data_IF_451080606978
#
_entry.id   IF_451080606978
#
_cell.length_a   1.000
_cell.length_b   1.000
_cell.length_c   1.000
_cell.angle_alpha   90.00
_cell.angle_beta   90.00
_cell.angle_gamma   90.00
#
_symmetry.space_group_name_H-M   'P 1'
#
loop_
_entity.id
_entity.type
_entity.pdbx_description
1 polymer ?
#
# COMPACT_ATOMS: atom_id res chain seq x y z
N UNK A 1 -29.42 -9.64 -13.70
CA UNK A 1 -28.97 -10.90 -13.34
C UNK A 1 -27.71 -11.49 -13.45
N UNK A 2 -27.49 -11.90 -14.89
CA UNK A 2 -26.08 -13.07 -15.76
C UNK A 2 -25.10 -12.11 -14.98
N UNK A 3 -25.08 -10.69 -15.69
CA UNK A 3 -24.37 -9.62 -15.73
C UNK A 3 -23.67 -9.17 -14.18
N UNK A 4 -24.39 -9.23 -13.55
CA UNK A 4 -24.25 -8.63 -12.12
C UNK A 4 -23.46 -9.74 -11.15
N UNK A 5 -23.75 -11.18 -11.23
CA UNK A 5 -23.59 -12.35 -10.73
C UNK A 5 -21.50 -12.25 -11.42
N UNK A 6 -21.80 -12.08 -12.58
CA UNK A 6 -20.10 -12.46 -13.13
C UNK A 6 -19.31 -11.04 -12.62
N UNK A 7 -19.83 -10.31 -12.34
CA UNK A 7 -19.16 -9.06 -11.32
C UNK A 7 -19.51 -9.38 -9.94
N UNK A 8 -20.21 -9.85 -9.37
CA UNK A 8 -19.73 -10.09 -7.82
C UNK A 8 -18.67 -11.05 -7.92
N UNK A 9 -19.17 -12.64 -8.72
CA UNK A 9 -17.73 -13.91 -8.92
C UNK A 9 -16.20 -12.87 -9.00
N UNK A 10 -16.01 -11.69 -10.05
CA UNK A 10 -14.73 -11.32 -10.36
C UNK A 10 -14.40 -10.30 -8.98
N UNK A 11 -15.27 -9.78 -8.72
CA UNK A 11 -15.00 -8.77 -7.23
C UNK A 11 -14.28 -9.85 -6.27
N UNK A 12 -15.15 -10.96 -5.85
CA UNK A 12 -14.87 -11.64 -4.99
C UNK A 12 -13.91 -12.62 -5.18
N UNK A 13 -13.06 -12.34 -6.31
CA UNK A 13 -11.86 -13.69 -6.35
C UNK A 13 -10.90 -12.42 -6.22
N UNK A 14 -11.19 -11.26 -6.95
CA UNK A 14 -10.13 -9.82 -6.35
C UNK A 14 -9.98 -9.90 -5.07
N UNK A 15 -10.80 -10.15 -3.92
CA UNK A 15 -10.91 -9.55 -2.65
C UNK A 15 -9.87 -11.00 -1.94
N UNK A 16 -11.09 -12.31 -2.66
CA UNK A 16 -9.86 -12.92 -1.86
C UNK A 16 -8.62 -13.30 -2.25
N UNK A 17 -7.81 -12.78 -3.16
CA UNK A 17 -6.68 -12.45 -3.72
C UNK A 17 -5.91 -11.80 -2.75
N UNK A 18 -6.49 -10.61 -3.13
CA UNK A 18 -5.89 -9.29 -1.94
C UNK A 18 -5.76 -9.85 -0.45
N UNK A 19 -6.94 -10.76 -0.23
CA UNK A 19 -6.80 -11.16 1.72
C UNK A 19 -5.40 -12.19 1.55
N UNK A 20 -5.53 -13.13 0.68
CA UNK A 20 -4.35 -14.11 0.65
C UNK A 20 -3.02 -13.67 0.56
N UNK A 21 -2.48 -12.39 -0.22
CA UNK A 21 -1.81 -11.58 -0.28
C UNK A 21 -1.21 -11.01 1.06
N UNK A 22 -1.85 -10.70 1.71
CA UNK A 22 -1.83 -9.99 3.01
C UNK A 22 -1.03 -11.24 4.28
N UNK A 23 -2.23 -11.97 3.97
CA UNK A 23 -2.28 -13.17 4.88
C UNK A 23 -0.62 -13.70 4.78
N UNK A 24 -0.37 -13.67 3.45
CA UNK A 24 1.09 -14.26 3.46
C UNK A 24 2.43 -13.54 3.76
N UNK A 25 2.02 -11.77 3.51
CA UNK A 25 2.98 -11.13 3.90
C UNK A 25 2.89 -11.39 5.57
N UNK A 26 2.06 -11.47 6.21
CA UNK A 26 2.00 -11.73 7.68
C UNK A 26 2.43 -12.92 8.23
N UNK A 27 1.57 -14.18 7.61
CA UNK A 27 2.71 -15.37 7.24
C UNK A 27 4.33 -15.00 8.07
N UNK A 28 4.98 -14.44 6.77
CA UNK A 28 6.36 -14.20 5.75
C UNK A 28 6.91 -13.34 7.31
N UNK A 29 6.53 -12.49 8.18
CA UNK A 29 6.56 -11.98 8.85
C UNK A 29 7.03 -12.31 10.22
N UNK A 30 6.04 -13.49 10.59
CA UNK A 30 5.84 -14.17 11.49
C UNK A 30 7.54 -15.35 11.49
N UNK A 31 7.27 -15.54 10.58
CA UNK A 31 8.57 -16.61 10.49
C UNK A 31 9.57 -16.13 10.13
N UNK A 32 9.77 -14.90 10.15
CA UNK A 32 11.03 -13.98 10.39
C UNK A 32 11.91 -13.65 12.08
N UNK A 33 10.37 -13.16 12.41
CA UNK A 33 10.34 -13.10 13.77
C UNK A 33 10.62 -14.39 15.02
N UNK A 34 10.26 -15.74 14.27
CA UNK A 34 10.43 -16.63 15.06
C UNK A 34 12.04 -17.25 14.46
N UNK A 35 12.06 -17.14 13.82
CA UNK A 35 13.32 -18.08 12.80
C UNK A 35 14.82 -17.12 13.06
N UNK A 36 14.70 -16.07 12.57
CA UNK A 36 15.76 -14.89 11.64
C UNK A 36 15.69 -13.88 13.28
N UNK A 37 15.27 -14.15 14.71
CA UNK A 37 15.37 -12.79 15.45
C UNK A 37 16.86 -12.27 15.98
N UNK A 38 18.11 -13.39 15.67
CA UNK A 38 19.50 -12.94 15.83
C UNK A 38 19.74 -12.04 14.81
N UNK A 39 19.27 -11.98 13.93
CA UNK A 39 19.54 -11.30 12.60
C UNK A 39 18.85 -10.03 12.00
N UNK A 40 17.89 -10.43 12.90
CA UNK A 40 16.24 -9.76 12.05
C UNK A 40 16.92 -7.61 12.13
N UNK A 41 17.06 -7.17 11.29
CA UNK A 41 17.42 -5.68 11.12
C UNK A 41 16.06 -4.94 11.32
N UNK A 42 16.31 -4.04 12.05
CA UNK A 42 14.79 -3.21 12.00
C UNK A 42 14.41 -2.61 10.87
N UNK A 43 15.12 -2.52 9.87
CA UNK A 43 14.98 -1.35 8.61
C UNK A 43 13.97 -2.88 7.64
N UNK A 44 14.45 -4.68 7.98
CA UNK A 44 13.86 -5.19 7.37
C UNK A 44 12.81 -5.45 8.06
N UNK A 45 12.11 -5.23 9.37
CA UNK A 45 10.78 -5.45 9.98
C UNK A 45 9.86 -4.07 9.52
N UNK A 46 10.52 -2.74 10.04
CA UNK A 46 10.29 -1.73 8.97
C UNK A 46 9.49 -2.04 7.24
N UNK A 47 10.46 -2.56 6.49
CA UNK A 47 10.35 -2.82 5.34
C UNK A 47 8.51 -3.73 5.34
N UNK A 48 8.80 -5.04 5.87
CA UNK A 48 7.88 -5.58 5.87
C UNK A 48 6.28 -4.98 6.54
N UNK A 49 6.33 -4.04 7.57
CA UNK A 49 4.81 -3.31 7.79
C UNK A 49 4.52 -2.35 6.70
N UNK A 50 5.48 -2.00 6.06
CA UNK A 50 5.10 -1.09 4.84
C UNK A 50 4.60 -1.75 3.92
N UNK A 51 5.16 -2.99 3.57
CA UNK A 51 4.32 -4.11 2.73
C UNK A 51 2.99 -4.44 2.89
N UNK A 52 2.71 -4.45 4.40
CA UNK A 52 1.49 -4.91 5.08
C UNK A 52 0.58 -3.92 5.22
N UNK A 53 1.21 -2.66 5.15
CA UNK A 53 0.30 -1.31 5.16
C UNK A 53 0.00 -1.34 3.60
N UNK A 54 0.69 -1.03 2.36
CA UNK A 54 0.44 -1.38 1.23
C UNK A 54 -0.72 -2.26 0.73
N UNK A 55 -0.42 -3.72 1.29
CA UNK A 55 -1.60 -4.51 1.18
C UNK A 55 -3.20 -4.13 1.31
N UNK A 56 -3.35 -3.52 3.13
CA UNK A 56 -4.39 -3.10 3.76
C UNK A 56 -4.70 -2.15 2.73
N UNK A 57 -4.03 -1.32 2.25
CA UNK A 57 -4.23 0.21 1.18
C UNK A 57 -4.96 -0.33 0.21
N UNK A 58 -4.08 -1.17 -0.69
CA UNK A 58 -4.86 -2.23 -1.28
C UNK A 58 -6.28 -2.62 -1.37
N UNK A 59 -6.28 -2.99 -0.71
CA UNK A 59 -7.87 -3.58 0.12
C UNK A 59 -8.79 -2.99 0.17
N UNK A 60 -8.48 -2.03 0.80
CA UNK A 60 -9.23 -0.79 1.40
C UNK A 60 -10.10 0.30 -0.01
N UNK A 61 -8.76 0.57 -0.65
CA UNK A 61 -9.60 0.76 -2.16
C UNK A 61 -10.16 -0.17 -3.08
N UNK A 62 -9.87 -1.15 -3.12
CA UNK A 62 -10.56 -2.37 -3.90
C UNK A 62 -12.13 -2.46 -2.94
N UNK A 63 -11.93 -2.49 -1.83
CA UNK A 63 -13.62 -2.45 -1.28
C UNK A 63 -14.72 -1.08 -1.72
N UNK A 64 -13.81 0.00 -1.73
CA UNK A 64 -14.36 1.20 -1.81
C UNK A 64 -14.51 1.92 -3.44
N UNK A 65 -14.22 0.69 -4.24
CA UNK A 65 -14.04 1.01 -5.62
C UNK A 65 -15.47 1.06 -6.12
N UNK A 66 -15.81 1.91 -6.95
CA UNK A 66 -17.22 2.03 -7.82
C UNK A 66 -17.58 0.52 -8.42
N UNK A 67 -16.75 -0.05 -9.26
CA UNK A 67 -16.77 -1.01 -9.91
C UNK A 67 -17.21 -2.22 -8.61
N UNK A 68 -17.04 -2.56 -8.17
CA UNK A 68 -17.09 -3.45 -6.95
C UNK A 68 -18.97 -3.69 -6.83
N UNK A 69 -19.58 -4.47 -6.71
CA UNK A 69 -20.98 -4.43 -6.47
C UNK A 69 -21.20 -4.15 -4.88
N UNK A 70 -21.93 -3.00 -4.72
CA UNK A 70 -22.68 -2.81 -3.39
C UNK A 70 -22.72 -4.34 -2.93
N UNK A 71 -21.80 -4.25 -1.98
CA UNK A 71 -21.43 -5.78 -1.56
C UNK A 71 -22.64 -5.44 -0.29
N UNK A 72 -22.84 -4.26 0.56
CA UNK A 72 -24.25 -3.71 1.55
C UNK A 72 -25.18 -4.33 1.31
N UNK A 73 -25.86 -4.27 0.03
CA UNK A 73 -26.78 -4.59 0.18
C UNK A 73 -26.89 -6.36 -0.14
N UNK A 74 -26.04 -6.95 0.02
CA UNK A 74 -25.82 -8.26 0.14
C UNK A 74 -26.04 -9.27 1.55
N UNK A 75 -26.40 -10.07 1.63
CA UNK A 75 -26.53 -10.56 3.46
C UNK A 75 -25.61 -12.18 3.10
N UNK A 76 -25.41 -12.58 3.70
CA UNK A 76 -24.63 -14.02 3.84
C UNK A 76 -25.51 -14.56 5.22
N UNK A 77 -25.92 -15.94 3.94
CA UNK A 77 -27.03 -16.67 5.07
C UNK A 77 -26.47 -18.14 4.68
N UNK A 78 -26.37 -18.54 5.75
CA UNK A 78 -26.07 -19.93 5.95
C UNK A 78 -26.97 -21.07 5.56
N UNK A 79 -26.56 -21.58 4.19
CA UNK A 79 -28.17 -22.66 3.90
C UNK A 79 -28.18 -23.95 4.69
N UNK A 80 -27.01 -24.91 4.87
CA UNK A 80 -27.42 -25.72 5.90
C UNK A 80 -25.97 -25.72 7.04
N UNK A 81 -26.18 -26.36 7.90
CA UNK A 81 -25.44 -25.99 9.02
C UNK A 81 -25.64 -27.82 9.21
N UNK A 82 -24.14 -28.25 9.46
CA UNK A 82 -23.44 -29.71 9.61
C UNK A 82 -22.32 -29.43 10.20
N UNK A 83 -22.43 -30.69 11.35
CA UNK A 83 -21.45 -30.93 12.48
C UNK A 83 -20.63 -32.02 12.05
N UNK A 84 -20.94 -32.67 10.63
CA UNK A 84 -20.24 -33.16 9.83
C UNK A 84 -18.86 -32.67 9.20
N UNK A 85 -17.82 -33.16 9.15
CA UNK A 85 -16.53 -32.94 8.71
C UNK A 85 -16.82 -32.74 7.36
N UNK A 86 -16.64 -31.29 6.72
CA UNK A 86 -16.51 -31.10 5.63
C UNK A 86 -14.91 -30.86 4.68
N UNK A 87 -14.72 -31.85 3.98
CA UNK A 87 -13.38 -32.04 2.96
C UNK A 87 -13.35 -30.69 2.02
N UNK A 88 -13.72 -30.51 1.22
CA UNK A 88 -13.96 -29.22 0.36
C UNK A 88 -13.96 -27.99 0.73
N UNK A 89 -14.50 -27.73 2.04
CA UNK A 89 -14.67 -26.55 2.82
C UNK A 89 -13.19 -26.30 3.41
N UNK A 90 -12.65 -27.66 4.09
CA UNK A 90 -11.42 -27.68 5.03
C UNK A 90 -10.39 -26.79 3.57
N UNK A 91 -10.79 -27.73 2.29
CA UNK A 91 -9.66 -27.92 1.56
C UNK A 91 -9.30 -26.34 0.93
N UNK A 92 -11.03 -25.88 1.10
CA UNK A 92 -10.71 -24.24 0.20
C UNK A 92 -10.42 -23.28 1.43
N UNK A 93 -10.62 -23.17 2.56
CA UNK A 93 -10.43 -22.45 3.59
C UNK A 93 -9.03 -23.00 4.00
N UNK A 94 -7.97 -23.64 3.60
CA UNK A 94 -6.97 -24.27 4.12
C UNK A 94 -6.22 -24.61 5.16
N UNK A 95 -7.29 -25.69 5.75
CA UNK A 95 -7.59 -26.57 7.18
C UNK A 95 -7.99 -25.33 8.03
N UNK A 96 -8.66 -24.47 8.02
CA UNK A 96 -8.92 -23.48 9.24
C UNK A 96 -10.13 -23.64 9.30
N UNK A 97 -10.96 -24.08 8.55
CA UNK A 97 -12.58 -24.49 9.14
C UNK A 97 -12.88 -25.84 8.57
N UNK A 98 -12.87 -26.46 9.31
CA UNK A 98 -13.23 -28.23 9.59
C UNK A 98 -15.16 -28.60 9.05
N UNK A 99 -15.61 -27.87 9.88
CA UNK A 99 -17.51 -27.57 10.08
C UNK A 99 -17.57 -26.56 10.35
N UNK A 100 -19.25 -26.48 9.58
CA UNK A 100 -19.85 -25.32 9.86
C UNK A 100 -21.16 -25.67 10.59
N UNK A 101 -20.89 -25.54 11.98
CA UNK A 101 -21.50 -25.97 13.04
C UNK A 101 -22.79 -25.06 14.16
N UNK A 102 -23.74 -24.99 14.50
CA UNK A 102 -24.60 -24.07 15.17
C UNK A 102 -23.86 -23.35 16.08
N UNK A 103 -22.77 -24.23 16.76
CA UNK A 103 -21.71 -23.22 17.59
C UNK A 103 -20.57 -22.22 17.14
N UNK A 104 -20.33 -22.88 15.93
CA UNK A 104 -18.83 -22.02 15.30
C UNK A 104 -19.53 -21.17 14.69
N UNK A 105 -20.90 -21.13 13.52
CA UNK A 105 -21.24 -20.29 12.65
C UNK A 105 -21.01 -18.73 13.46
N UNK A 106 -21.76 -18.44 14.70
CA UNK A 106 -21.48 -17.06 15.30
C UNK A 106 -20.32 -16.56 14.72
N UNK A 107 -19.48 -17.07 15.60
CA UNK A 107 -17.60 -16.63 15.66
C UNK A 107 -17.56 -16.68 14.06
N UNK A 108 -17.69 -17.57 12.74
CA UNK A 108 -17.17 -17.08 11.62
C UNK A 108 -17.78 -15.82 10.70
N UNK A 109 -19.13 -15.58 11.04
CA UNK A 109 -19.96 -15.03 10.68
C UNK A 109 -20.16 -13.39 11.48
N UNK A 110 -18.93 -13.63 12.87
CA UNK A 110 -19.14 -12.12 13.81
C UNK A 110 -19.21 -11.22 12.90
N UNK A 111 -20.23 -10.16 12.82
CA UNK A 111 -19.62 -8.69 12.34
C UNK A 111 -19.34 -7.39 13.84
N UNK A 112 -19.44 -8.44 14.19
CA UNK A 112 -19.10 -7.47 15.80
C UNK A 112 -17.51 -7.12 16.48
N UNK A 113 -17.09 -5.52 15.70
CA UNK A 113 -15.52 -5.51 15.83
C UNK A 113 -14.84 -5.87 17.58
N UNK A 114 -13.52 -6.28 17.46
CA UNK A 114 -13.01 -6.16 19.27
C UNK A 114 -13.29 -5.12 20.04
N UNK A 115 -13.50 -5.36 21.61
CA UNK A 115 -13.53 -4.78 22.29
C UNK A 115 -12.96 -3.57 22.75
N UNK A 116 -11.67 -3.62 22.08
CA UNK A 116 -10.69 -2.19 22.20
C UNK A 116 -10.92 -1.42 20.88
N UNK A 117 -11.39 -1.90 19.92
CA UNK A 117 -11.86 -0.94 18.56
C UNK A 117 -13.24 -0.36 19.08
N UNK A 118 -13.84 -1.66 19.45
CA UNK A 118 -15.51 -0.84 19.71
C UNK A 118 -15.51 0.57 20.90
N UNK A 119 -14.33 -0.03 22.07
CA UNK A 119 -14.64 1.13 22.77
C UNK A 119 -13.71 2.33 22.05
N UNK A 120 -12.59 2.30 21.07
CA UNK A 120 -11.99 3.50 20.80
C UNK A 120 -13.11 4.23 19.56
N UNK A 121 -14.11 3.61 18.91
CA UNK A 121 -14.99 3.77 18.02
C UNK A 121 -16.01 5.01 19.17
N UNK A 122 -16.06 4.11 19.94
CA UNK A 122 -17.73 5.05 20.77
C UNK A 122 -16.72 6.11 22.08
N UNK A 123 -15.66 6.25 21.62
CA UNK A 123 -14.96 7.09 22.08
C UNK A 123 -14.69 8.68 20.96
N UNK A 124 -14.52 7.99 20.02
CA UNK A 124 -14.69 8.92 18.72
C UNK A 124 -16.33 9.39 18.34
N UNK A 125 -17.41 8.49 18.47
CA UNK A 125 -18.65 8.51 18.45
C UNK A 125 -19.00 9.68 19.66
N UNK A 126 -18.83 9.58 20.78
CA UNK A 126 -18.81 10.49 21.54
C UNK A 126 -18.04 11.99 21.50
N UNK A 127 -17.05 11.86 20.84
CA UNK A 127 -16.47 13.15 20.46
C UNK A 127 -17.12 13.96 19.43
N UNK A 128 -17.44 13.39 18.51
CA UNK A 128 -18.43 13.90 17.72
C UNK A 128 -19.68 13.99 17.75
N UNK A 129 -20.44 13.29 18.85
CA UNK A 129 -21.68 14.08 19.43
C UNK A 129 -21.69 15.16 20.25
N UNK A 130 -20.62 15.55 20.57
CA UNK A 130 -20.40 16.98 21.26
C UNK A 130 -20.17 18.09 20.29
N UNK A 131 -19.47 18.06 19.07
CA UNK A 131 -19.45 19.06 18.49
C UNK A 131 -20.44 19.53 17.57
N UNK A 132 -20.77 20.79 17.49
CA UNK A 132 -21.52 21.61 16.57
C UNK A 132 -21.39 21.18 15.62
N UNK A 133 -22.46 20.53 14.70
CA UNK A 133 -21.99 20.45 13.03
C UNK A 133 -21.66 21.53 12.35
N UNK A 134 -21.98 22.68 12.44
CA UNK A 134 -21.58 24.14 11.72
C UNK A 134 -20.20 24.10 12.00
N UNK A 135 -19.69 24.33 13.39
CA UNK A 135 -18.71 24.43 13.91
C UNK A 135 -17.76 23.75 13.28
N UNK A 136 -17.81 22.33 13.21
CA UNK A 136 -17.04 21.20 12.89
C UNK A 136 -16.69 21.16 11.28
N UNK A 137 -17.88 21.90 10.31
CA UNK A 137 -17.36 21.94 9.18
C UNK A 137 -16.92 23.36 8.96
N UNK A 138 -16.85 24.27 9.36
CA UNK A 138 -16.23 25.41 9.37
C UNK A 138 -14.84 25.17 9.62
N UNK A 139 -14.39 24.30 10.71
CA UNK A 139 -12.99 23.60 11.20
C UNK A 139 -12.25 22.89 10.05
N UNK A 140 -13.47 21.63 9.78
CA UNK A 140 -12.25 20.80 8.61
C UNK A 140 -12.18 21.63 7.08
N UNK A 141 -12.95 22.25 6.96
CA UNK A 141 -12.71 23.23 5.76
C UNK A 141 -12.22 24.25 5.82
N UNK A 142 -11.49 25.01 6.94
CA UNK A 142 -10.39 25.59 7.32
C UNK A 142 -8.65 24.69 7.40
N UNK A 143 -9.59 23.43 8.16
CA UNK A 143 -8.12 22.46 7.92
C UNK A 143 -7.46 21.79 6.60
N UNK A 144 -8.43 21.53 5.77
CA UNK A 144 -8.44 21.07 4.40
C UNK A 144 -7.59 22.16 3.83
N UNK A 145 -7.77 24.08 3.62
CA UNK A 145 -7.39 25.08 3.09
C UNK A 145 -5.89 24.50 3.51
N UNK A 146 -5.35 24.70 4.90
CA UNK A 146 -4.06 24.35 5.46
C UNK A 146 -3.12 23.19 5.12
N UNK A 147 -4.20 22.12 4.97
CA UNK A 147 -3.45 20.88 4.16
C UNK A 147 -3.19 21.17 2.73
N UNK A 148 -4.17 21.37 2.08
CA UNK A 148 -3.96 21.76 0.72
C UNK A 148 -2.27 22.97 0.44
N UNK A 149 -2.60 23.90 0.68
CA UNK A 149 -1.35 24.88 0.92
C UNK A 149 -0.22 24.27 1.09
N UNK A 150 -0.14 23.31 1.99
CA UNK A 150 1.15 22.92 2.56
C UNK A 150 1.58 21.36 1.34
N UNK A 151 0.76 21.03 1.67
CA UNK A 151 0.80 19.82 0.00
C UNK A 151 1.32 20.38 -1.17
N UNK A 152 0.64 21.67 -2.26
CA UNK A 152 1.02 22.44 -2.66
C UNK A 152 2.60 22.88 -2.85
N UNK A 153 2.80 23.67 -1.41
CA UNK A 153 4.25 24.05 -1.24
C UNK A 153 5.33 22.74 -1.74
N UNK A 154 4.62 21.91 -0.85
CA UNK A 154 6.02 20.17 -1.43
C UNK A 154 5.67 19.56 -2.70
N UNK A 155 4.85 19.81 -3.02
CA UNK A 155 4.85 19.74 -4.67
C UNK A 155 5.31 20.29 -5.55
N UNK A 156 4.97 21.45 -5.24
CA UNK A 156 5.93 23.07 -6.13
C UNK A 156 7.80 22.92 -5.90
N UNK A 157 7.94 22.17 -4.59
CA UNK A 157 9.37 22.11 -4.30
C UNK A 157 10.06 20.63 -4.77
N UNK A 158 9.55 19.59 -4.65
CA UNK A 158 8.89 18.37 -5.61
C UNK A 158 9.95 18.57 -6.84
N UNK A 159 8.86 19.61 -7.84
CA UNK A 159 8.68 19.77 -8.90
C UNK A 159 10.10 20.84 -9.38
N UNK A 160 10.44 21.76 -8.82
CA UNK A 160 11.63 22.60 -8.86
C UNK A 160 13.12 21.42 -8.76
N UNK A 161 13.11 20.48 -7.71
CA UNK A 161 14.42 19.83 -7.48
C UNK A 161 14.44 18.84 -9.02
N UNK A 162 13.39 18.11 -8.86
CA UNK A 162 13.29 17.36 -10.62
C UNK A 162 13.89 17.59 -11.73
N UNK A 163 13.56 19.48 -11.92
CA UNK A 163 14.22 20.24 -13.03
C UNK A 163 15.40 20.64 -13.04
N UNK A 164 15.91 21.21 -11.63
CA UNK A 164 17.19 21.04 -11.81
C UNK A 164 18.05 19.74 -11.69
N UNK A 165 17.63 18.66 -11.11
CA UNK A 165 18.53 17.37 -11.25
C UNK A 165 18.74 17.22 -12.59
N UNK A 166 17.84 17.67 -13.20
CA UNK A 166 17.84 17.10 -15.17
C UNK A 166 18.53 18.17 -15.34
N UNK A 167 19.01 19.49 -15.11
CA UNK A 167 19.38 20.27 -15.77
C UNK A 167 21.41 20.00 -15.45
N UNK A 168 21.23 19.32 -13.86
CA UNK A 168 22.62 18.93 -13.66
C UNK A 168 23.62 17.98 -14.52
N UNK A 169 22.47 16.67 -14.86
CA UNK A 169 22.73 15.73 -16.25
C UNK A 169 23.26 15.94 -17.21
N UNK A 170 22.31 16.83 -17.50
CA UNK A 170 22.67 17.57 -18.60
C UNK A 170 23.93 18.39 -19.49
N UNK A 171 24.92 18.70 -18.42
CA UNK A 171 26.10 19.58 -18.50
C UNK A 171 27.25 18.31 -19.10
N UNK A 172 27.22 18.41 -20.35
CA UNK A 172 28.26 17.20 -20.88
C UNK A 172 29.34 18.19 -20.51
N UNK A 173 30.50 17.16 -19.53
CA UNK A 173 32.08 17.87 -19.02
C UNK A 173 32.80 17.77 -19.69
N UNK A 174 32.63 16.80 -21.22
CA UNK A 174 33.50 16.84 -22.10
C UNK A 174 32.91 17.33 -23.48
N UNK A 175 33.70 18.21 -24.40
CA UNK A 175 33.10 18.14 -25.82
C UNK A 175 34.11 17.48 -26.21
N UNK A 176 33.40 16.58 -27.74
CA UNK A 176 34.27 16.13 -28.37
C UNK A 176 35.60 16.47 -29.18
N UNK A 177 35.14 18.03 -29.82
CA UNK A 177 36.43 18.70 -29.76
C UNK A 177 37.42 19.11 -29.30
N UNK A 178 37.34 18.97 -27.82
CA UNK A 178 38.68 19.17 -26.68
C UNK A 178 39.15 17.78 -26.67
N UNK A 179 38.59 16.65 -27.18
CA UNK A 179 38.93 15.28 -26.97
C UNK A 179 39.73 14.98 -28.36
N UNK A 180 39.35 15.69 -29.44
CA UNK A 180 40.05 15.46 -30.86
C UNK A 180 41.44 16.11 -30.98
N UNK A 181 41.32 17.23 -30.47
CA UNK A 181 42.63 18.35 -30.01
C UNK A 181 43.54 17.94 -29.34
N UNK A 182 43.77 17.13 -27.73
CA UNK A 182 44.01 16.27 -26.91
C UNK A 182 44.65 15.05 -28.12
N UNK A 183 43.55 14.32 -28.30
CA UNK A 183 44.27 13.35 -29.17
C UNK A 183 45.27 13.78 -30.30
N UNK A 184 44.98 14.51 -31.25
CA UNK A 184 46.28 15.40 -32.03
C UNK A 184 47.21 15.86 -31.52
N UNK A 185 47.31 16.24 -30.34
CA UNK A 185 48.61 16.88 -29.58
C UNK A 185 49.18 15.89 -29.34
N UNK A 186 48.60 15.00 -28.37
CA UNK A 186 49.50 13.50 -27.83
C UNK A 186 50.18 12.37 -29.32
N UNK A 187 49.15 12.50 -30.23
CA UNK A 187 49.84 11.31 -31.45
C UNK A 187 50.39 12.12 -32.17
N UNK A 188 50.46 14.03 -32.66
CA UNK A 188 51.13 14.08 -33.70
C UNK A 188 51.41 15.41 -33.04
N UNK A 189 52.26 15.98 -31.59
CA UNK A 189 52.27 16.97 -31.18
C UNK A 189 52.03 18.52 -31.67
N UNK A 190 50.73 18.44 -32.54
CA UNK A 190 49.95 19.66 -33.12
C UNK A 190 49.46 20.62 -31.68
N UNK A 191 50.26 21.65 -31.79
CA UNK A 191 50.02 22.80 -31.06
C UNK A 191 50.80 22.70 -29.45
N UNK A 192 51.50 21.53 -28.97
CA UNK A 192 52.79 21.80 -28.08
C UNK A 192 54.11 22.64 -28.73
N UNK A 193 54.08 23.74 -27.68
CA UNK A 193 55.37 24.18 -27.86
C UNK A 193 56.30 23.90 -26.99
N UNK A 194 57.34 23.02 -27.68
CA UNK A 194 58.99 22.77 -27.21
C UNK A 194 59.48 24.06 -26.61
N UNK A 195 59.36 24.26 -25.68
CA UNK A 195 60.38 25.31 -24.99
C UNK A 195 61.51 24.53 -24.90
N UNK A 196 62.71 24.52 -25.94
CA UNK A 196 64.05 24.01 -25.32
C UNK A 196 65.02 25.16 -24.59
N UNK A 197 64.94 25.29 -23.32
CA UNK A 197 65.87 25.89 -22.90
C UNK A 197 67.49 25.50 -23.11
N UNK A 198 68.10 26.26 -23.77
CA UNK A 198 69.39 26.46 -24.19
C UNK A 198 70.12 27.72 -23.42
#
# INVERSE_FOLDING_TARGET
>A
MQREEKQLDSALEAVISQVNTLKNSIASLLVKLEQQYETLSWPNVLSSFAMMSSDLTNLSKLMSHDKAPPLRNLTLLPLELSPNRDDELLKLTEHRVHTFSHDLVPDYLRTKPEPEVESKMMQMEHKAANLAYETAQKQVAAYMKVVGHVWDIVSKAREEWESEGSRAAQVSTSTLTDTNTLVAAISMGKGLKVYLNA
#
